data_IF_079630624203
#
_entry.id   IF_079630624203
#
_cell.length_a   1.000
_cell.length_b   1.000
_cell.length_c   1.000
_cell.angle_alpha   90.00
_cell.angle_beta   90.00
_cell.angle_gamma   90.00
#
_symmetry.space_group_name_H-M   'P 1'
#
loop_
_entity.id
_entity.type
_entity.pdbx_description
1 polymer ?
#
# COMPACT_ATOMS: atom_id res chain seq x y z
N UNK A 1 37.96 -25.71 -48.60
CA UNK A 1 38.01 -24.26 -47.76
C UNK A 1 37.01 -24.47 -46.40
N UNK A 2 37.43 -24.53 -45.37
CA UNK A 2 36.94 -25.01 -44.02
C UNK A 2 36.34 -23.72 -43.39
N UNK A 3 35.59 -23.46 -43.23
CA UNK A 3 34.49 -22.65 -42.69
C UNK A 3 35.05 -22.75 -40.97
N UNK A 4 35.43 -21.98 -40.10
CA UNK A 4 35.74 -21.84 -38.86
C UNK A 4 34.39 -20.96 -38.13
N UNK A 5 33.47 -21.91 -37.47
CA UNK A 5 32.26 -21.09 -36.71
C UNK A 5 32.93 -20.47 -35.51
N UNK A 6 32.72 -19.14 -35.27
CA UNK A 6 32.94 -18.40 -34.27
C UNK A 6 31.75 -18.19 -33.60
N UNK A 7 31.85 -19.09 -32.51
CA UNK A 7 30.58 -19.12 -31.19
C UNK A 7 31.19 -17.67 -30.83
N UNK A 8 30.01 -16.91 -30.77
CA UNK A 8 30.25 -15.66 -29.52
C UNK A 8 29.54 -15.89 -28.15
N UNK A 9 30.23 -16.26 -27.27
CA UNK A 9 29.23 -16.33 -25.56
C UNK A 9 28.67 -14.74 -25.52
N UNK A 10 27.29 -14.99 -25.62
CA UNK A 10 26.82 -13.97 -24.78
C UNK A 10 26.79 -13.72 -23.24
N UNK A 11 27.47 -13.38 -22.41
CA UNK A 11 27.53 -13.35 -20.96
C UNK A 11 26.00 -12.26 -20.48
N UNK A 12 25.31 -13.22 -20.29
CA UNK A 12 23.63 -12.50 -19.64
C UNK A 12 24.09 -12.36 -18.02
N UNK A 13 24.46 -11.57 -17.33
CA UNK A 13 24.26 -10.93 -15.91
C UNK A 13 22.87 -10.53 -15.73
N UNK A 14 22.44 -11.93 -15.18
CA UNK A 14 21.02 -12.20 -14.31
C UNK A 14 21.03 -11.15 -12.63
N UNK A 15 20.92 -10.17 -13.31
CA UNK A 15 20.60 -9.29 -11.74
C UNK A 15 19.35 -10.09 -11.05
N UNK A 16 19.73 -10.45 -10.17
CA UNK A 16 19.18 -10.80 -8.41
C UNK A 16 18.42 -10.02 -7.87
N UNK A 17 16.73 -9.88 -8.31
CA UNK A 17 16.29 -8.79 -7.23
C UNK A 17 15.98 -10.01 -5.81
N UNK A 18 16.40 -9.21 -5.07
CA UNK A 18 16.14 -9.99 -3.40
C UNK A 18 14.80 -9.08 -3.15
N UNK A 19 13.87 -10.09 -3.10
CA UNK A 19 12.42 -9.67 -2.91
C UNK A 19 12.51 -9.52 -1.43
N UNK A 20 12.93 -8.65 -0.60
CA UNK A 20 12.85 -8.36 0.82
C UNK A 20 11.22 -8.50 1.37
N UNK A 21 11.51 -9.76 2.17
CA UNK A 21 9.92 -10.38 2.29
C UNK A 21 9.50 -8.93 3.94
N UNK A 22 8.73 -8.36 3.01
CA UNK A 22 7.97 -7.27 4.29
C UNK A 22 7.48 -7.84 5.32
N UNK A 23 7.69 -7.45 6.94
CA UNK A 23 6.62 -7.84 7.97
C UNK A 23 5.32 -7.39 8.31
N UNK A 24 4.80 -8.11 7.91
CA UNK A 24 3.66 -7.42 8.55
C UNK A 24 3.34 -7.18 9.94
N UNK A 25 3.18 -6.25 10.25
CA UNK A 25 3.17 -5.10 11.71
C UNK A 25 2.01 -5.06 11.83
N UNK A 26 0.94 -5.91 12.50
CA UNK A 26 -0.22 -5.56 13.23
C UNK A 26 -0.27 -3.88 13.97
N UNK A 27 -0.89 -2.97 13.56
CA UNK A 27 -0.67 -1.70 13.96
C UNK A 27 0.51 -0.89 13.90
N UNK A 28 0.88 -1.41 12.82
CA UNK A 28 2.18 -0.81 12.12
C UNK A 28 1.58 0.75 11.35
N UNK A 29 2.85 1.51 11.99
CA UNK A 29 2.47 3.02 11.15
C UNK A 29 3.24 2.73 9.81
N UNK A 30 2.79 3.33 8.56
CA UNK A 30 3.22 3.65 7.43
C UNK A 30 3.95 4.91 7.27
N UNK A 31 5.28 4.83 6.64
CA UNK A 31 6.45 5.80 6.74
C UNK A 31 6.87 5.54 5.57
N UNK A 32 6.46 6.95 4.49
CA UNK A 32 7.46 7.09 3.27
C UNK A 32 9.16 6.73 3.61
N UNK A 33 9.67 5.59 2.76
CA UNK A 33 10.91 5.16 3.53
C UNK A 33 11.87 5.83 2.31
N UNK A 34 11.52 6.76 1.23
CA UNK A 34 12.34 7.57 0.30
C UNK A 34 11.54 8.82 -0.21
N UNK A 35 12.26 9.91 -0.22
CA UNK A 35 11.51 10.72 -0.75
C UNK A 35 10.52 10.88 -2.62
N UNK A 36 9.36 10.63 -2.71
CA UNK A 36 9.22 10.36 -3.80
C UNK A 36 7.99 10.35 -4.26
N UNK A 37 7.03 9.73 -5.17
CA UNK A 37 5.56 9.68 -5.57
C UNK A 37 5.16 8.32 -5.05
N UNK A 38 4.00 8.39 -4.05
CA UNK A 38 3.35 7.56 -3.39
C UNK A 38 2.58 6.97 -4.35
N UNK A 39 1.93 5.71 -4.70
CA UNK A 39 0.81 5.28 -5.25
C UNK A 39 0.12 3.88 -4.50
N UNK A 40 -1.85 4.46 -4.24
CA UNK A 40 -2.31 2.86 -3.58
C UNK A 40 -3.15 1.93 -4.58
N UNK A 41 -2.74 0.64 -4.56
CA UNK A 41 -3.65 -0.22 -5.21
C UNK A 41 -4.87 -0.51 -4.47
N UNK A 42 -6.15 -0.67 -4.81
CA UNK A 42 -7.19 -1.73 -4.21
C UNK A 42 -6.67 -2.82 -4.92
N UNK A 43 -6.50 -4.07 -4.07
CA UNK A 43 -6.18 -4.92 -3.89
C UNK A 43 -7.49 -6.12 -3.87
N UNK A 44 -8.68 -5.63 -3.31
CA UNK A 44 -10.00 -6.15 -3.08
C UNK A 44 -10.85 -6.20 -1.64
N UNK A 45 -11.56 -6.81 -1.64
CA UNK A 45 -12.01 -6.48 -0.08
C UNK A 45 -13.02 -7.60 -0.22
N UNK A 46 -12.82 -8.71 1.28
CA UNK A 46 -13.98 -9.69 1.83
C UNK A 46 -14.95 -9.32 2.98
N UNK A 47 -15.06 -7.98 3.26
CA UNK A 47 -15.94 -7.60 4.09
C UNK A 47 -17.09 -7.85 3.72
N UNK A 48 -18.17 -8.27 4.95
CA UNK A 48 -19.44 -8.35 4.57
C UNK A 48 -20.20 -7.15 4.71
N UNK A 49 -19.00 -6.05 5.40
CA UNK A 49 -19.56 -4.36 5.45
C UNK A 49 -19.31 -3.74 3.86
N UNK A 50 -20.23 -2.81 3.96
CA UNK A 50 -19.46 -1.77 3.09
C UNK A 50 -18.66 -0.64 3.15
N UNK A 51 -17.10 -0.73 3.38
CA UNK A 51 -16.34 0.21 3.82
C UNK A 51 -15.94 1.17 2.84
N UNK A 52 -15.62 1.98 3.21
CA UNK A 52 -14.79 3.49 2.53
C UNK A 52 -13.62 3.75 3.00
N UNK A 53 -12.68 3.21 2.23
CA UNK A 53 -10.51 3.86 2.36
C UNK A 53 -10.79 5.62 2.33
N UNK A 54 -10.30 6.34 2.56
CA UNK A 54 -9.60 6.93 3.13
C UNK A 54 -8.40 7.61 3.15
N UNK A 55 -7.47 8.06 2.66
CA UNK A 55 -6.05 8.89 3.25
C UNK A 55 -6.16 10.26 3.63
N UNK A 56 -5.72 10.41 4.76
CA UNK A 56 -5.80 11.41 5.69
C UNK A 56 -4.62 12.43 5.47
N UNK A 57 -4.62 13.35 4.50
CA UNK A 57 -3.50 14.26 4.87
C UNK A 57 -3.89 15.67 4.77
N UNK A 58 -3.13 16.51 5.73
CA UNK A 58 -2.97 17.63 5.78
C UNK A 58 -4.47 18.10 6.34
N UNK A 59 -5.40 17.09 7.58
CA UNK A 59 -6.47 17.74 8.17
C UNK A 59 -7.24 17.20 7.29
N UNK A 60 -7.79 17.10 6.05
CA UNK A 60 -8.51 16.26 4.96
C UNK A 60 -8.54 14.60 4.71
N UNK A 61 -9.99 14.23 4.41
CA UNK A 61 -9.89 12.86 4.59
C UNK A 61 -9.92 12.38 2.99
N UNK A 62 -9.23 12.37 2.11
CA UNK A 62 -9.38 12.06 0.60
C UNK A 62 -10.08 10.93 0.30
N UNK A 63 -11.45 10.51 -0.12
CA UNK A 63 -11.97 9.01 -0.12
C UNK A 63 -10.66 8.46 -1.49
N UNK A 64 -10.52 7.29 -1.42
CA UNK A 64 -9.92 5.97 -2.41
C UNK A 64 -10.63 5.20 -2.52
N UNK A 65 -11.41 4.34 -1.69
CA UNK A 65 -11.70 3.51 -2.64
C UNK A 65 -13.17 2.86 -1.57
N UNK A 66 -13.58 1.82 -2.76
CA UNK A 66 -14.89 1.96 -1.66
C UNK A 66 -14.85 0.02 -2.12
N UNK A 67 -15.15 -0.21 -0.52
CA UNK A 67 -14.56 -2.08 -0.44
C UNK A 67 -15.48 -2.76 -1.56
N UNK A 68 -16.96 -2.64 -1.88
CA UNK A 68 -17.44 -3.43 -2.89
C UNK A 68 -18.53 -2.70 -4.25
N UNK A 69 -17.33 -1.59 -4.48
CA UNK A 69 -17.35 -1.02 -5.74
C UNK A 69 -16.09 -0.43 -6.61
N UNK A 70 -15.23 -0.09 -5.94
CA UNK A 70 -14.04 0.19 -6.44
C UNK A 70 -13.78 -1.55 -7.05
N UNK A 71 -12.91 -1.32 -8.96
CA UNK A 71 -12.83 -2.54 -9.51
C UNK A 71 -11.26 -2.70 -8.79
N UNK A 72 -10.82 -3.79 -8.46
CA UNK A 72 -9.64 -4.62 -8.44
C UNK A 72 -8.54 -4.01 -9.40
N UNK A 73 -7.35 -4.01 -8.69
CA UNK A 73 -6.16 -3.62 -9.43
C UNK A 73 -6.66 -1.85 -9.80
N UNK A 74 -7.37 -1.19 -9.24
CA UNK A 74 -7.50 0.50 -9.53
C UNK A 74 -6.43 1.04 -8.51
N UNK A 75 -5.34 1.88 -8.95
CA UNK A 75 -4.33 2.36 -8.77
C UNK A 75 -4.72 4.14 -8.85
N UNK A 76 -4.61 4.74 -7.59
CA UNK A 76 -4.48 5.89 -7.38
C UNK A 76 -2.93 6.89 -6.96
N UNK A 77 -2.49 7.95 -7.67
CA UNK A 77 -1.72 8.80 -7.20
C UNK A 77 -2.11 9.32 -6.07
N UNK A 78 -1.13 9.61 -4.73
CA UNK A 78 -1.74 10.46 -3.24
C UNK A 78 -0.36 11.83 -3.77
N UNK A 79 0.68 11.91 -4.66
CA UNK A 79 1.33 12.60 -5.21
C UNK A 79 2.68 12.23 -4.18
N UNK A 80 3.44 12.78 -4.09
CA UNK A 80 4.57 13.30 -3.87
C UNK A 80 4.95 13.62 -2.21
N UNK A 81 5.96 12.20 -1.21
CA UNK A 81 5.75 13.24 0.24
C UNK A 81 7.57 13.10 0.03
N UNK A 82 8.32 13.91 1.19
CA UNK A 82 9.45 13.92 1.79
C UNK A 82 9.35 11.95 2.48
N UNK A 83 10.74 11.77 2.67
CA UNK A 83 11.25 10.77 3.28
C UNK A 83 10.87 11.24 4.86
N UNK A 84 10.16 10.04 5.48
CA UNK A 84 9.75 9.84 6.96
C UNK A 84 8.50 10.24 6.97
N UNK A 85 7.78 11.06 6.19
CA UNK A 85 6.41 11.51 5.87
C UNK A 85 5.37 10.06 6.25
N UNK A 86 4.91 10.47 7.92
CA UNK A 86 3.36 9.33 8.08
C UNK A 86 2.49 9.17 7.11
N UNK A 87 2.03 8.02 6.91
CA UNK A 87 1.07 7.84 5.77
C UNK A 87 -0.34 7.67 6.79
N UNK A 88 -1.47 8.08 6.76
CA UNK A 88 -2.22 7.31 7.86
C UNK A 88 -3.92 7.35 7.01
N UNK A 89 -4.27 6.06 7.32
CA UNK A 89 -5.64 5.43 6.41
C UNK A 89 -6.63 5.49 7.51
N UNK A 90 -7.74 5.74 6.77
CA UNK A 90 -9.19 5.49 7.57
C UNK A 90 -10.01 4.71 6.58
N UNK A 91 -10.81 3.26 6.95
CA UNK A 91 -11.74 3.17 7.06
C UNK A 91 -12.95 3.55 7.58
N UNK A 92 -13.63 3.59 6.65
CA UNK A 92 -15.07 4.40 7.34
C UNK A 92 -16.39 3.01 6.67
N UNK A 93 -17.13 2.99 8.11
CA UNK A 93 -17.91 1.67 7.69
C UNK A 93 -19.36 2.07 7.74
N UNK A 94 -19.93 2.14 6.36
CA UNK A 94 -20.89 3.34 6.04
C UNK A 94 -21.86 2.83 6.91
N UNK A 95 -22.40 1.68 7.52
CA UNK A 95 -23.65 1.16 7.87
C UNK A 95 -23.85 1.37 9.26
N UNK A 96 -22.37 2.11 10.17
CA UNK A 96 -22.42 1.99 11.49
C UNK A 96 -21.66 3.72 11.45
N UNK A 97 -21.55 3.84 10.74
CA UNK A 97 -20.96 5.39 10.94
C UNK A 97 -19.28 5.40 11.68
N UNK A 98 -18.42 3.99 11.58
CA UNK A 98 -17.35 3.62 12.35
C UNK A 98 -16.41 4.21 12.13
N UNK A 99 -15.19 4.92 12.18
CA UNK A 99 -14.45 4.97 11.89
C UNK A 99 -12.79 4.44 12.36
N UNK A 100 -11.76 3.70 11.70
CA UNK A 100 -11.26 2.94 12.09
C UNK A 100 -9.56 3.13 10.99
N UNK A 101 -8.61 3.19 12.30
CA UNK A 101 -7.23 4.03 11.30
C UNK A 101 -5.82 2.83 11.53
N UNK A 102 -5.03 3.33 10.63
CA UNK A 102 -4.04 2.58 10.93
C UNK A 102 -3.11 2.65 12.35
N UNK A 103 -2.03 2.07 12.34
CA UNK A 103 -1.46 2.53 13.69
C UNK A 103 -2.11 1.97 15.13
N UNK A 104 -1.70 2.31 16.00
CA UNK A 104 -1.47 1.98 17.44
C UNK A 104 -2.95 1.83 17.88
N UNK A 105 -3.78 0.89 18.94
CA UNK A 105 -4.67 0.57 19.29
C UNK A 105 -5.20 1.82 19.98
N UNK A 106 -4.61 3.24 20.43
CA UNK A 106 -4.85 4.18 21.08
C UNK A 106 -5.74 5.31 20.06
N UNK A 107 -5.46 4.83 18.76
CA UNK A 107 -6.03 6.06 17.67
C UNK A 107 -7.45 5.26 16.96
N UNK A 108 -7.74 4.56 18.02
CA UNK A 108 -9.04 3.84 17.52
C UNK A 108 -10.10 3.51 18.86
N UNK A 109 -11.29 4.22 18.73
CA UNK A 109 -12.29 4.24 19.97
C UNK A 109 -12.43 3.27 20.59
N UNK A 110 -12.53 1.54 20.16
CA UNK A 110 -12.59 0.79 20.79
C UNK A 110 -11.01 0.24 21.43
N UNK A 111 -10.12 1.11 21.59
CA UNK A 111 -8.25 0.47 22.11
C UNK A 111 -8.00 -0.83 20.94
N UNK A 112 -8.57 -0.96 19.78
CA UNK A 112 -8.14 -2.50 18.99
C UNK A 112 -7.34 -1.43 17.68
N UNK A 113 -6.20 -2.46 17.40
CA UNK A 113 -5.48 -2.60 15.94
C UNK A 113 -6.56 -3.00 14.46
N UNK A 114 -6.82 -2.64 13.83
CA UNK A 114 -7.17 -2.68 12.71
C UNK A 114 -6.64 -2.13 11.16
N UNK A 115 -5.34 -2.56 11.31
CA UNK A 115 -4.85 -2.68 10.17
C UNK A 115 -3.28 -2.85 10.11
N UNK A 116 -3.16 -4.04 9.25
CA UNK A 116 -1.63 -3.95 9.38
C UNK A 116 -0.51 -3.37 8.26
N UNK A 117 0.91 -3.20 8.42
CA UNK A 117 1.45 -2.32 7.58
C UNK A 117 2.76 -3.09 7.43
N UNK A 118 3.21 -3.05 6.48
CA UNK A 118 4.22 -4.02 5.65
C UNK A 118 5.34 -3.38 4.57
#
# INVERSE_FOLDING_TARGET
MSMKKIAVAALLVASSFSANAAIEILGGKLYVAETGNVSVTFLGSDAGYNDVIFFNNAGFGQQLFSGHSTPVGTTLNLGSFAKGTELSFRMHVDNTGNNFYTGPASANFDNVLHAKAD
#
